data_IF_433694224521
#
_entry.id   IF_433694224521
#
_cell.length_a   1.000
_cell.length_b   1.000
_cell.length_c   1.000
_cell.angle_alpha   90.00
_cell.angle_beta   90.00
_cell.angle_gamma   90.00
#
_symmetry.space_group_name_H-M   'P 1'
#
loop_
_entity.id
_entity.type
_entity.pdbx_description
1 polymer ?
#
# COMPACT_ATOMS: atom_id res chain seq x y z
N UNK A 1 -17.60 9.39 -63.83
CA UNK A 1 -16.53 8.90 -62.68
C UNK A 1 -17.26 8.80 -61.35
N UNK A 2 -17.67 7.92 -60.39
CA UNK A 2 -18.54 8.15 -58.88
C UNK A 2 -17.66 7.75 -58.11
N UNK A 3 -17.25 9.03 -57.59
CA UNK A 3 -16.58 8.72 -56.10
C UNK A 3 -17.10 8.38 -54.84
N UNK A 4 -16.93 7.08 -54.56
CA UNK A 4 -17.74 7.07 -53.19
C UNK A 4 -16.51 7.12 -52.34
N UNK A 5 -16.92 8.33 -51.35
CA UNK A 5 -16.56 8.72 -49.92
C UNK A 5 -16.44 7.24 -49.20
N UNK A 6 -15.43 6.61 -48.29
CA UNK A 6 -15.38 5.59 -47.02
C UNK A 6 -15.36 7.00 -45.94
N UNK A 7 -16.34 6.79 -45.28
CA UNK A 7 -16.77 7.09 -44.13
C UNK A 7 -15.96 5.87 -43.01
N UNK A 8 -14.81 6.53 -42.66
CA UNK A 8 -13.86 5.18 -41.58
C UNK A 8 -14.57 5.43 -40.12
N UNK A 9 -15.72 5.17 -39.75
CA UNK A 9 -15.82 5.05 -38.25
C UNK A 9 -14.81 4.70 -37.52
N UNK A 10 -14.56 6.50 -36.79
CA UNK A 10 -13.28 5.56 -35.45
C UNK A 10 -14.53 4.81 -33.84
N UNK A 11 -14.03 3.88 -33.95
CA UNK A 11 -14.40 3.47 -32.81
C UNK A 11 -13.54 3.84 -31.68
N UNK A 12 -14.55 4.72 -30.69
CA UNK A 12 -14.06 5.14 -29.51
C UNK A 12 -13.36 4.36 -28.87
N UNK A 13 -12.47 4.08 -28.11
CA UNK A 13 -11.51 3.78 -26.78
C UNK A 13 -12.69 4.03 -25.53
N UNK A 14 -13.68 2.93 -25.37
CA UNK A 14 -14.43 3.33 -24.08
C UNK A 14 -13.21 3.36 -22.66
N UNK A 15 -13.39 4.91 -22.53
CA UNK A 15 -11.93 4.69 -21.02
C UNK A 15 -13.18 3.91 -20.43
N UNK A 16 -12.10 3.10 -19.43
CA UNK A 16 -12.80 2.17 -18.42
C UNK A 16 -13.06 2.70 -17.23
N UNK A 17 -14.10 3.01 -17.19
CA UNK A 17 -14.74 4.31 -15.46
C UNK A 17 -14.74 3.07 -15.04
N UNK A 18 -13.59 3.49 -13.68
CA UNK A 18 -13.54 2.72 -12.32
C UNK A 18 -15.06 2.46 -11.63
N UNK A 19 -14.22 1.21 -11.43
CA UNK A 19 -15.54 0.22 -10.35
C UNK A 19 -16.11 1.52 -9.29
N UNK A 20 -17.86 1.49 -9.59
CA UNK A 20 -18.30 2.45 -7.95
C UNK A 20 -18.09 1.97 -6.86
N UNK A 21 -18.04 2.70 -6.08
CA UNK A 21 -17.42 2.08 -4.87
C UNK A 21 -18.97 2.31 -3.53
N UNK A 22 -19.58 1.25 -3.20
CA UNK A 22 -20.66 1.44 -2.45
C UNK A 22 -20.51 1.83 -1.02
N UNK A 23 -20.80 2.92 -0.65
CA UNK A 23 -20.44 3.00 1.28
C UNK A 23 -21.23 2.26 1.93
N UNK A 24 -20.05 1.99 3.18
CA UNK A 24 -20.56 0.96 3.99
C UNK A 24 -21.03 1.63 5.27
N UNK A 25 -22.01 1.68 5.85
CA UNK A 25 -22.18 2.69 7.18
C UNK A 25 -21.62 1.96 8.10
N UNK A 26 -21.40 0.63 7.96
CA UNK A 26 -20.61 0.50 9.48
C UNK A 26 -18.94 1.01 9.50
N UNK A 27 -18.61 1.25 8.26
CA UNK A 27 -16.77 1.13 8.23
C UNK A 27 -16.90 2.66 8.31
N UNK A 28 -17.86 3.26 7.74
CA UNK A 28 -18.32 4.83 7.92
C UNK A 28 -18.91 5.26 9.37
N UNK A 29 -19.12 4.73 10.21
CA UNK A 29 -19.39 4.66 11.83
C UNK A 29 -17.91 4.60 12.52
N UNK A 30 -17.60 3.33 11.99
CA UNK A 30 -15.81 3.63 12.69
C UNK A 30 -14.93 4.37 12.31
N UNK A 31 -15.29 5.23 11.61
CA UNK A 31 -14.56 6.97 11.12
C UNK A 31 -15.07 7.66 12.09
N UNK A 32 -16.45 7.63 12.10
CA UNK A 32 -16.43 8.74 12.75
C UNK A 32 -16.74 8.58 13.98
N UNK A 33 -16.72 7.60 14.77
CA UNK A 33 -16.41 7.05 16.17
C UNK A 33 -14.74 7.36 16.71
N UNK A 34 -13.90 7.02 15.59
CA UNK A 34 -12.58 7.50 15.87
C UNK A 34 -12.13 8.87 15.87
N UNK A 35 -12.68 9.76 14.91
CA UNK A 35 -12.66 11.31 15.44
C UNK A 35 -11.62 11.13 14.48
N UNK A 36 -11.34 10.46 13.19
CA UNK A 36 -10.37 11.28 12.16
C UNK A 36 -10.99 11.26 10.80
N UNK A 37 -10.45 12.21 10.22
CA UNK A 37 -10.87 12.37 8.94
C UNK A 37 -10.52 11.26 8.46
N UNK A 38 -10.53 10.43 6.86
CA UNK A 38 -9.85 9.10 6.24
C UNK A 38 -11.24 8.48 5.85
N UNK A 39 -10.34 7.40 5.15
CA UNK A 39 -11.76 6.47 4.36
C UNK A 39 -10.98 5.56 4.79
N UNK A 40 -11.51 4.17 4.39
CA UNK A 40 -11.41 2.84 4.13
C UNK A 40 -11.91 2.04 3.12
N UNK A 41 -11.07 1.65 2.22
CA UNK A 41 -11.57 0.95 1.17
C UNK A 41 -11.32 -0.37 0.78
N UNK A 42 -12.52 -0.98 0.57
CA UNK A 42 -12.52 -2.63 1.08
C UNK A 42 -12.57 -3.21 -0.42
N UNK A 43 -12.29 -4.21 -0.92
CA UNK A 43 -12.72 -5.28 -1.99
C UNK A 43 -12.46 -6.84 -2.00
N UNK A 44 -13.86 -7.12 -2.62
CA UNK A 44 -13.98 -8.60 -2.67
C UNK A 44 -13.46 -9.11 -3.90
N UNK A 45 -12.23 -9.95 -4.23
CA UNK A 45 -12.02 -10.11 -5.51
C UNK A 45 -13.01 -11.54 -6.38
N UNK A 46 -13.97 -11.92 -5.25
CA UNK A 46 -14.67 -13.11 -5.65
C UNK A 46 -16.24 -12.44 -6.08
N UNK A 47 -16.21 -11.78 -5.80
CA UNK A 47 -17.82 -11.23 -5.56
C UNK A 47 -17.23 -9.48 -7.01
N UNK A 48 -16.32 -9.16 -7.07
CA UNK A 48 -15.50 -7.99 -7.81
C UNK A 48 -16.70 -6.99 -6.98
N UNK A 49 -17.00 -6.76 -5.04
CA UNK A 49 -17.68 -6.10 -5.13
C UNK A 49 -16.31 -4.78 -3.75
N UNK A 50 -16.49 -3.35 -4.12
CA UNK A 50 -15.98 -2.36 -3.90
C UNK A 50 -17.04 -1.74 -2.48
N UNK A 51 -16.41 -1.90 -1.64
CA UNK A 51 -16.86 -1.15 -0.36
C UNK A 51 -15.95 0.04 0.12
N UNK A 52 -16.23 1.17 0.82
CA UNK A 52 -15.81 2.30 1.60
C UNK A 52 -16.39 2.69 3.16
N UNK A 53 -15.67 3.35 3.53
CA UNK A 53 -16.61 4.58 4.52
C UNK A 53 -15.70 5.34 4.26
N UNK A 54 -16.72 6.39 4.35
CA UNK A 54 -16.22 7.89 3.37
C UNK A 54 -15.99 7.60 1.94
N UNK A 55 -16.43 7.21 1.48
CA UNK A 55 -16.21 6.91 -0.29
C UNK A 55 -15.36 8.15 -1.13
N UNK A 56 -16.27 8.90 -0.64
CA UNK A 56 -15.84 10.34 -1.16
C UNK A 56 -14.21 11.03 -0.93
N UNK A 57 -13.28 10.16 0.20
CA UNK A 57 -12.07 9.79 -0.08
C UNK A 57 -11.10 8.83 -0.48
N UNK A 58 -11.49 8.28 -1.25
CA UNK A 58 -11.29 7.14 -1.05
C UNK A 58 -10.26 7.26 -2.73
N UNK A 59 -10.21 8.46 -3.25
CA UNK A 59 -9.39 8.61 -4.52
C UNK A 59 -8.34 10.09 -4.33
N UNK A 60 -8.20 10.19 -3.25
CA UNK A 60 -7.44 11.67 -2.40
C UNK A 60 -6.16 10.79 -2.16
N UNK A 61 -5.27 11.35 -2.99
CA UNK A 61 -3.70 10.35 -3.28
C UNK A 61 -2.99 11.78 -2.14
N UNK A 62 -1.93 10.74 -1.25
CA UNK A 62 -1.28 11.61 -0.38
C UNK A 62 -0.16 10.17 -0.37
N UNK A 63 0.95 10.79 0.32
CA UNK A 63 2.32 10.20 0.82
C UNK A 63 1.71 8.54 1.49
N UNK A 64 2.72 7.30 0.61
CA UNK A 64 2.37 5.82 1.02
C UNK A 64 3.30 6.40 2.06
N UNK A 65 4.52 6.18 2.60
CA UNK A 65 4.86 6.58 3.83
C UNK A 65 5.95 4.75 3.64
N UNK A 66 5.65 4.34 4.39
CA UNK A 66 6.20 2.93 4.89
C UNK A 66 5.30 1.66 4.30
N UNK A 67 3.85 2.36 3.32
CA UNK A 67 3.51 0.81 2.94
C UNK A 67 4.18 1.00 1.79
N UNK A 68 5.30 1.93 1.14
CA UNK A 68 5.89 1.94 -0.24
C UNK A 68 7.00 0.67 0.22
N UNK A 69 7.02 0.50 1.43
CA UNK A 69 7.93 -1.02 1.44
C UNK A 69 7.34 -2.45 0.86
N UNK A 70 5.98 -2.72 0.88
CA UNK A 70 5.74 -3.44 -0.18
C UNK A 70 5.99 -3.86 -1.84
N UNK A 71 6.31 -2.48 -2.63
CA UNK A 71 6.51 -2.21 -3.89
C UNK A 71 8.39 -2.47 -3.74
N UNK A 72 8.71 -1.69 -3.21
CA UNK A 72 10.28 -1.52 -2.26
C UNK A 72 10.92 -3.03 -2.47
N UNK A 73 10.30 -3.96 -1.46
CA UNK A 73 10.91 -5.28 -1.10
C UNK A 73 10.53 -6.02 -2.46
N UNK A 74 9.54 -5.94 -3.19
CA UNK A 74 9.62 -6.72 -4.76
C UNK A 74 10.58 -6.12 -5.97
N UNK A 75 10.45 -4.85 -5.92
CA UNK A 75 12.00 -4.50 -6.84
C UNK A 75 13.34 -5.14 -6.11
N UNK A 76 13.36 -5.37 -4.27
CA UNK A 76 14.82 -5.45 -4.33
C UNK A 76 14.86 -7.01 -4.36
N UNK A 77 13.52 -7.49 -4.31
CA UNK A 77 13.71 -9.25 -4.99
C UNK A 77 14.30 -9.35 -6.41
N UNK A 78 13.20 -8.86 -7.30
CA UNK A 78 13.22 -8.76 -8.47
C UNK A 78 14.58 -8.38 -9.40
N UNK A 79 15.52 -7.68 -8.29
CA UNK A 79 16.64 -7.42 -9.12
C UNK A 79 18.16 -7.79 -8.02
N UNK A 80 17.44 -8.86 -7.21
CA UNK A 80 18.55 -9.71 -7.31
C UNK A 80 19.77 -8.80 -6.19
N UNK A 81 18.72 -7.83 -5.36
CA UNK A 81 19.74 -7.36 -4.63
C UNK A 81 19.59 -7.43 -3.31
N UNK A 82 18.17 -8.61 -2.90
CA UNK A 82 18.42 -9.78 -1.67
C UNK A 82 17.58 -11.09 -2.62
N UNK A 83 17.51 -11.82 -1.99
CA UNK A 83 17.49 -12.97 -2.60
C UNK A 83 16.23 -14.16 -1.91
N UNK A 84 15.85 -13.21 -0.79
CA UNK A 84 14.45 -14.21 0.14
C UNK A 84 14.34 -13.02 1.76
N UNK A 85 13.49 -13.55 2.72
CA UNK A 85 12.99 -12.66 3.49
C UNK A 85 13.55 -12.58 4.72
N UNK A 86 15.49 -13.75 4.46
CA UNK A 86 16.78 -13.99 5.18
C UNK A 86 17.47 -13.07 4.85
N UNK A 87 17.30 -12.31 4.15
CA UNK A 87 18.47 -11.84 2.91
C UNK A 87 18.88 -10.77 4.36
N UNK A 88 20.13 -10.57 4.90
CA UNK A 88 20.57 -9.28 5.53
C UNK A 88 20.93 -7.83 4.74
N UNK A 89 20.12 -7.26 5.37
CA UNK A 89 20.40 -5.89 5.60
C UNK A 89 21.30 -5.20 6.65
N UNK A 90 22.40 -4.58 6.62
CA UNK A 90 23.08 -4.32 7.06
C UNK A 90 22.68 -3.10 8.05
N UNK A 91 23.46 -3.04 9.42
CA UNK A 91 23.50 -2.02 10.32
C UNK A 91 24.15 -0.73 9.07
N UNK A 92 24.19 0.86 9.51
CA UNK A 92 25.62 1.66 9.04
C UNK A 92 26.15 2.25 10.42
N UNK A 93 25.91 1.31 11.30
CA UNK A 93 26.71 2.26 12.65
C UNK A 93 25.72 3.08 13.11
N UNK A 94 24.73 4.14 12.60
CA UNK A 94 24.18 5.04 13.28
C UNK A 94 23.23 4.76 14.11
N UNK A 95 23.32 5.02 15.51
CA UNK A 95 22.31 5.33 16.73
C UNK A 95 20.98 6.23 16.21
N UNK A 96 19.97 5.09 16.35
CA UNK A 96 18.93 6.28 16.03
C UNK A 96 17.76 5.99 16.90
N UNK A 97 16.81 6.86 17.63
CA UNK A 97 15.47 6.68 18.42
C UNK A 97 14.72 5.42 18.56
N UNK A 98 14.89 4.75 17.68
CA UNK A 98 13.72 3.50 17.38
C UNK A 98 15.20 2.29 17.45
N UNK A 99 15.58 2.01 18.74
CA UNK A 99 16.70 0.88 19.02
C UNK A 99 16.33 -0.47 18.17
N UNK A 100 15.08 -0.82 17.71
CA UNK A 100 15.31 -1.72 16.96
C UNK A 100 15.44 -2.02 15.49
N UNK A 101 16.22 -0.77 14.66
CA UNK A 101 16.97 -0.03 13.82
C UNK A 101 18.44 -0.14 14.01
N UNK A 102 18.65 -0.71 15.21
CA UNK A 102 20.00 0.24 15.39
C UNK A 102 21.09 -1.66 15.73
N UNK A 103 20.47 -2.46 14.46
CA UNK A 103 21.41 -3.59 14.24
C UNK A 103 21.09 -3.96 12.72
N UNK A 104 21.79 -5.08 12.38
CA UNK A 104 21.82 -5.84 11.31
C UNK A 104 20.02 -6.60 11.00
N UNK A 105 19.65 -6.45 10.08
CA UNK A 105 18.06 -7.02 10.31
C UNK A 105 18.12 -8.18 8.52
N UNK A 106 17.37 -9.03 9.17
CA UNK A 106 16.68 -9.41 7.96
C UNK A 106 15.73 -9.01 7.10
N UNK A 107 15.22 -8.90 5.30
CA UNK A 107 14.53 -8.18 4.77
C UNK A 107 12.82 -8.32 5.58
N UNK A 108 12.64 -9.62 6.11
CA UNK A 108 11.20 -9.91 7.15
C UNK A 108 11.57 -8.72 8.40
N UNK A 109 12.36 -8.88 9.05
CA UNK A 109 12.25 -7.65 10.73
C UNK A 109 12.43 -6.65 10.08
N UNK A 110 12.96 -5.98 9.03
CA UNK A 110 12.92 -4.95 8.59
C UNK A 110 11.82 -4.55 8.14
N UNK A 111 11.02 -4.86 7.44
CA UNK A 111 9.67 -4.69 6.91
C UNK A 111 8.88 -4.81 8.37
N UNK A 112 8.52 -6.05 9.17
CA UNK A 112 8.01 -5.65 10.20
C UNK A 112 8.08 -4.63 11.25
N UNK A 113 9.61 -4.27 11.65
CA UNK A 113 9.89 -3.06 12.60
C UNK A 113 9.74 -2.01 11.83
N UNK A 114 9.42 -1.71 10.28
CA UNK A 114 9.30 -0.22 9.36
C UNK A 114 10.51 0.13 9.22
N UNK A 115 11.57 -0.11 9.38
CA UNK A 115 13.15 0.02 9.57
C UNK A 115 13.48 0.83 8.72
N UNK A 116 13.20 2.27 8.50
CA UNK A 116 13.35 3.70 7.35
C UNK A 116 14.65 3.32 6.46
N UNK A 117 15.69 3.19 7.78
CA UNK A 117 17.37 3.26 7.39
C UNK A 117 17.78 1.94 6.39
N UNK A 118 17.22 0.98 6.74
CA UNK A 118 17.49 -0.32 5.86
C UNK A 118 16.73 -0.57 4.39
N UNK A 119 15.28 -0.24 4.62
CA UNK A 119 14.65 0.41 3.19
C UNK A 119 15.47 1.43 2.37
N UNK A 120 16.01 2.25 3.01
CA UNK A 120 16.34 3.84 2.11
C UNK A 120 18.32 3.01 1.49
N UNK A 121 18.66 2.27 2.11
CA UNK A 121 19.78 1.76 1.69
C UNK A 121 19.78 0.70 0.62
N UNK A 122 18.30 -0.31 0.75
CA UNK A 122 17.93 -0.73 -0.77
C UNK A 122 17.35 0.02 -1.78
N UNK A 123 16.89 1.07 -1.58
CA UNK A 123 16.43 2.13 -2.36
C UNK A 123 17.34 2.59 -3.05
N UNK A 124 18.84 3.30 -2.57
CA UNK A 124 19.97 3.50 -3.03
C UNK A 124 21.17 2.60 -4.05
N UNK A 125 20.17 1.01 -3.53
CA UNK A 125 21.34 0.09 -4.46
C UNK A 125 19.97 -0.20 -5.54
N UNK A 126 19.13 0.07 -5.76
CA UNK A 126 17.76 -0.23 -6.61
C UNK A 126 18.54 0.39 -7.59
N UNK A 127 18.64 1.85 -7.25
CA UNK A 127 19.07 3.19 -7.91
C UNK A 127 17.97 3.61 -8.86
N UNK A 128 17.66 4.80 -8.83
CA UNK A 128 16.66 5.47 -9.44
C UNK A 128 15.92 4.81 -10.82
N UNK A 129 16.79 4.65 -12.01
CA UNK A 129 16.62 4.17 -13.02
C UNK A 129 15.68 3.32 -12.64
N UNK A 130 15.91 2.23 -12.57
CA UNK A 130 15.63 1.30 -12.01
C UNK A 130 14.03 0.98 -10.95
N UNK A 131 14.20 1.82 -10.20
CA UNK A 131 12.76 2.06 -9.29
C UNK A 131 11.93 2.80 -10.12
N UNK A 132 11.97 3.58 -11.03
CA UNK A 132 11.44 4.51 -11.93
C UNK A 132 10.48 3.42 -12.67
N UNK A 133 11.49 2.65 -13.67
CA UNK A 133 10.86 1.73 -14.38
C UNK A 133 9.53 0.74 -13.47
N UNK A 134 10.01 0.20 -12.14
CA UNK A 134 8.98 -0.87 -11.49
C UNK A 134 7.73 0.17 -11.21
N UNK A 135 7.97 1.08 -10.89
CA UNK A 135 6.99 2.26 -10.15
C UNK A 135 6.41 2.89 -11.48
N UNK A 136 6.82 2.88 -12.62
CA UNK A 136 5.76 3.00 -13.95
C UNK A 136 5.00 2.06 -14.27
N UNK A 137 6.19 0.61 -14.33
CA UNK A 137 5.17 -0.89 -15.30
C UNK A 137 4.03 -0.98 -14.01
N UNK A 138 4.23 -0.66 -12.73
CA UNK A 138 3.59 -1.28 -11.92
C UNK A 138 2.23 -0.34 -12.10
N UNK A 139 2.13 0.82 -12.45
CA UNK A 139 1.42 2.34 -12.35
C UNK A 139 0.95 2.25 -11.22
N UNK A 140 2.16 2.39 -10.01
CA UNK A 140 1.88 2.65 -8.60
C UNK A 140 1.51 4.83 -8.11
N UNK A 141 0.11 4.57 -8.12
CA UNK A 141 -0.05 5.94 -7.97
C UNK A 141 -0.09 6.94 -8.45
N UNK A 142 0.68 7.90 -8.44
CA UNK A 142 1.47 9.35 -9.50
C UNK A 142 2.40 8.99 -10.45
N UNK A 143 3.24 8.09 -9.67
CA UNK A 143 4.56 7.72 -10.51
C UNK A 143 5.68 8.16 -9.90
N UNK A 144 5.49 9.46 -9.54
CA UNK A 144 6.29 10.34 -9.68
C UNK A 144 7.64 9.98 -8.23
N UNK A 145 8.48 9.82 -8.24
CA UNK A 145 10.00 9.34 -7.41
C UNK A 145 11.03 10.80 -7.60
N UNK A 146 10.18 11.82 -7.85
CA UNK A 146 10.98 13.15 -7.49
C UNK A 146 11.26 13.50 -5.86
N UNK A 147 12.08 14.34 -5.20
CA UNK A 147 12.21 14.11 -4.14
C UNK A 147 13.63 13.34 -3.47
N UNK A 148 14.49 12.37 -4.36
CA UNK A 148 15.33 11.79 -3.82
C UNK A 148 14.92 10.39 -3.83
N UNK A 149 15.91 9.30 -4.56
CA UNK A 149 16.07 7.78 -4.55
C UNK A 149 15.80 7.30 -2.99
N UNK A 150 15.93 8.12 -1.81
CA UNK A 150 15.73 7.20 -0.67
C UNK A 150 14.62 8.27 0.41
N UNK A 151 14.22 8.68 -0.32
CA UNK A 151 13.15 10.32 0.47
C UNK A 151 11.97 10.16 -0.06
N UNK A 152 11.50 10.01 -1.91
CA UNK A 152 10.67 10.08 -2.47
C UNK A 152 9.12 9.47 -1.97
N UNK A 153 9.49 8.50 -1.23
CA UNK A 153 7.88 7.94 -0.75
C UNK A 153 7.20 8.45 0.86
N UNK A 154 8.85 9.09 1.28
CA UNK A 154 8.27 10.00 2.82
C UNK A 154 8.24 11.31 2.52
N UNK A 155 8.72 12.14 1.91
CA UNK A 155 9.11 13.56 1.49
C UNK A 155 8.92 14.30 0.11
N UNK A 156 9.19 13.09 -0.48
CA UNK A 156 9.28 13.69 -2.46
C UNK A 156 8.07 13.46 -2.55
N UNK A 157 7.72 13.38 -3.59
CA UNK A 157 6.76 13.62 -4.96
C UNK A 157 5.49 12.49 -5.29
N UNK A 158 5.87 11.21 -4.22
CA UNK A 158 5.43 10.19 -4.52
C UNK A 158 3.70 9.99 -3.68
N UNK A 159 2.63 9.80 -4.55
CA UNK A 159 1.20 9.88 -4.00
C UNK A 159 0.65 8.86 -4.39
N UNK A 160 0.06 8.31 -3.52
CA UNK A 160 -1.44 7.21 -3.93
C UNK A 160 -2.80 7.61 -2.86
N UNK A 161 -3.71 7.06 -3.69
CA UNK A 161 -5.07 6.55 -3.04
C UNK A 161 -5.07 5.22 -3.01
N UNK A 162 -6.43 5.43 -1.71
CA UNK A 162 -6.54 4.24 -0.95
C UNK A 162 -6.88 3.55 -2.02
N UNK A 163 -7.99 3.81 -2.99
CA UNK A 163 -8.01 2.94 -4.43
C UNK A 163 -7.13 2.12 -4.96
N UNK A 164 -6.14 2.87 -4.89
CA UNK A 164 -4.95 2.83 -6.05
C UNK A 164 -3.89 1.86 -5.05
N UNK A 165 -3.87 1.88 -3.44
CA UNK A 165 -3.75 0.79 -2.58
C UNK A 165 -4.16 -0.45 -3.07
N UNK A 166 -5.42 -0.59 -2.76
CA UNK A 166 -6.37 -1.71 -2.84
C UNK A 166 -6.05 -2.61 -4.48
N UNK A 167 -6.22 -1.38 -5.43
CA UNK A 167 -5.51 -2.19 -6.84
C UNK A 167 -4.28 -2.80 -7.15
N UNK A 168 -3.58 -1.99 -6.35
CA UNK A 168 -2.29 -2.74 -6.32
C UNK A 168 -2.02 -4.04 -5.63
N UNK A 169 -2.28 -4.23 -4.47
CA UNK A 169 -2.86 -5.49 -3.32
C UNK A 169 -4.00 -6.33 -4.00
N UNK A 170 -4.28 -5.87 -4.56
CA UNK A 170 -5.24 -7.31 -5.29
C UNK A 170 -4.62 -7.76 -6.71
N UNK A 171 -3.97 -7.05 -7.33
CA UNK A 171 -2.82 -7.72 -8.07
C UNK A 171 -1.82 -8.16 -7.45
N UNK A 172 -0.67 -7.58 -6.47
CA UNK A 172 0.20 -8.42 -5.36
C UNK A 172 -0.71 -10.26 -5.28
N UNK A 173 -1.84 -9.71 -4.56
CA UNK A 173 -2.51 -10.73 -4.40
C UNK A 173 -2.78 -12.30 -5.05
N UNK A 174 -3.27 -11.94 -6.76
CA UNK A 174 -3.80 -12.21 -7.56
C UNK A 174 -1.89 -12.93 -8.38
N UNK A 175 -1.26 -12.18 -8.13
CA UNK A 175 -0.02 -12.63 -8.44
C UNK A 175 0.35 -11.79 -10.26
N UNK A 176 -0.35 -10.63 -10.91
CA UNK A 176 -0.81 -9.84 -11.70
C UNK A 176 0.14 -8.68 -12.02
N UNK A 177 1.27 -8.29 -11.37
CA UNK A 177 2.25 -7.93 -11.13
C UNK A 177 3.63 -7.87 -11.82
N UNK A 178 4.11 -7.25 -12.62
CA UNK A 178 5.52 -7.18 -13.04
C UNK A 178 6.76 -8.13 -12.55
N UNK A 179 6.76 -8.74 -11.84
CA UNK A 179 7.41 -9.56 -11.11
C UNK A 179 7.46 -10.86 -11.14
N UNK A 180 8.43 -11.61 -11.03
CA UNK A 180 8.28 -12.71 -10.69
C UNK A 180 8.04 -13.83 -9.35
N UNK A 181 7.12 -14.79 -9.69
CA UNK A 181 6.48 -15.35 -8.94
C UNK A 181 7.12 -15.86 -7.55
N UNK A 182 8.00 -16.13 -7.28
CA UNK A 182 9.05 -16.07 -6.26
C UNK A 182 9.23 -14.54 -5.63
N UNK A 183 9.28 -13.64 -6.58
CA UNK A 183 9.45 -12.24 -5.42
C UNK A 183 7.95 -12.07 -4.79
N UNK A 184 6.99 -12.26 -5.40
CA UNK A 184 5.71 -11.87 -5.13
C UNK A 184 5.52 -13.14 -3.74
N UNK A 185 6.07 -14.53 -3.79
CA UNK A 185 5.32 -15.33 -2.82
C UNK A 185 5.95 -14.79 -1.47
N UNK A 186 7.47 -14.09 -1.83
CA UNK A 186 8.67 -13.44 -1.02
C UNK A 186 7.95 -12.76 -0.30
N UNK A 187 7.12 -11.46 -0.93
CA UNK A 187 6.43 -10.21 -0.29
C UNK A 187 5.73 -10.70 0.34
N UNK A 188 4.51 -11.66 -0.41
CA UNK A 188 3.18 -11.97 0.61
C UNK A 188 3.41 -12.62 2.03
N UNK A 189 4.64 -13.23 1.96
CA UNK A 189 5.20 -14.00 3.61
C UNK A 189 5.46 -13.51 4.27
N UNK A 190 6.30 -11.90 3.88
CA UNK A 190 6.78 -11.51 4.73
C UNK A 190 5.97 -9.99 5.37
N UNK A 191 4.68 -10.10 4.65
CA UNK A 191 3.88 -8.93 4.90
C UNK A 191 3.12 -10.20 5.97
N UNK A 192 2.79 -11.51 6.11
CA UNK A 192 1.82 -12.22 7.18
C UNK A 192 2.45 -11.43 8.71
N UNK A 193 1.76 -11.20 9.70
CA UNK A 193 1.41 -11.08 10.93
C UNK A 193 2.00 -12.62 11.29
N UNK A 194 2.19 -12.54 13.17
CA UNK A 194 2.07 -13.81 13.94
C UNK A 194 0.96 -14.11 13.61
N UNK A 195 0.88 -15.37 13.24
CA UNK A 195 0.03 -16.70 12.72
C UNK A 195 -0.36 -17.11 13.72
N UNK A 196 -1.78 -17.02 14.30
CA UNK A 196 -2.91 -16.92 15.36
C UNK A 196 -3.66 -18.03 14.43
N UNK A 197 -4.62 -19.26 15.43
CA UNK A 197 -5.51 -19.67 15.23
C UNK A 197 -6.51 -18.78 14.26
N UNK A 198 -7.20 -18.77 13.20
CA UNK A 198 -8.08 -17.66 12.54
C UNK A 198 -7.56 -17.15 10.96
N UNK A 199 -7.97 -16.06 10.70
CA UNK A 199 -7.56 -15.59 9.45
C UNK A 199 -6.56 -15.16 9.68
N UNK A 200 -5.58 -14.85 8.18
CA UNK A 200 -3.90 -14.82 8.12
C UNK A 200 -4.67 -13.08 7.49
N UNK A 201 -3.59 -12.59 8.36
CA UNK A 201 -3.73 -11.12 7.85
C UNK A 201 -2.56 -10.45 7.18
N UNK A 202 -2.29 -9.86 6.26
CA UNK A 202 -1.38 -9.90 5.38
C UNK A 202 -0.98 -8.38 4.82
N UNK A 203 -0.56 -7.35 5.97
CA UNK A 203 -0.83 -5.92 5.41
C UNK A 203 0.84 -4.97 6.09
N UNK A 204 0.57 -4.12 5.82
CA UNK A 204 1.54 -2.90 5.89
C UNK A 204 1.30 -1.72 6.29
N UNK A 205 1.14 -0.94 7.78
CA UNK A 205 1.17 -0.03 8.64
C UNK A 205 1.92 0.84 7.58
N UNK A 206 1.78 2.38 7.55
CA UNK A 206 2.75 3.51 7.31
C UNK A 206 2.12 4.56 8.31
N UNK A 207 3.39 5.53 7.89
CA UNK A 207 2.72 7.40 8.89
C UNK A 207 3.57 7.88 8.35
N UNK A 208 2.85 9.13 7.36
CA UNK A 208 3.22 10.43 6.29
C UNK A 208 3.47 11.15 7.55
N UNK A 209 4.61 11.99 7.73
CA UNK A 209 4.78 13.22 8.39
C UNK A 209 5.39 14.41 7.55
N UNK A 210 4.59 14.91 6.13
CA UNK A 210 4.90 15.93 5.70
C UNK A 210 5.25 17.63 6.11
N UNK A 211 6.44 17.77 6.18
CA UNK A 211 6.27 19.56 6.76
C UNK A 211 5.55 20.32 6.39
N UNK A 212 4.41 20.88 7.42
CA UNK A 212 3.41 21.80 7.43
C UNK A 212 2.57 21.05 6.59
N UNK A 213 1.82 20.33 6.73
CA UNK A 213 1.07 19.36 5.97
C UNK A 213 0.01 18.55 7.12
N UNK A 214 -0.91 17.80 6.87
CA UNK A 214 -1.63 16.99 7.07
C UNK A 214 -0.96 15.94 7.31
N UNK A 215 -0.94 14.86 8.58
CA UNK A 215 -0.14 13.59 8.69
C UNK A 215 -1.06 12.86 7.82
N UNK A 216 -1.13 11.32 7.36
CA UNK A 216 -1.29 10.38 6.84
C UNK A 216 -0.77 9.12 7.58
N UNK A 217 -2.02 8.40 8.42
CA UNK A 217 -1.89 7.11 9.22
C UNK A 217 -2.69 6.17 7.99
N UNK A 218 -1.89 5.04 7.89
CA UNK A 218 -2.04 3.99 6.68
C UNK A 218 -1.72 2.64 7.42
N UNK A 219 -3.01 1.37 6.95
CA UNK A 219 -2.99 -0.06 7.13
C UNK A 219 -3.96 -0.34 6.22
N UNK A 220 -2.59 -1.16 5.24
CA UNK A 220 -3.28 -1.32 3.69
C UNK A 220 -2.44 -2.97 3.52
N UNK A 221 -3.34 -4.19 3.30
CA UNK A 221 -3.34 -4.93 3.08
C UNK A 221 -4.72 -6.28 2.61
N UNK A 222 -4.50 -7.32 3.35
CA UNK A 222 -5.40 -8.30 2.79
C UNK A 222 -5.86 -9.29 4.30
N UNK A 223 -7.27 -9.99 4.27
CA UNK A 223 -7.08 -11.04 5.40
C UNK A 223 -7.66 -12.10 4.37
N UNK A 224 -6.93 -13.11 4.67
CA UNK A 224 -7.39 -14.36 3.97
C UNK A 224 -8.25 -15.32 5.10
N UNK A 225 -9.21 -15.68 4.40
CA UNK A 225 -10.02 -17.19 5.29
C UNK A 225 -10.30 -18.12 4.26
N UNK A 226 -10.42 -19.15 4.74
CA UNK A 226 -11.22 -20.34 3.68
C UNK A 226 -12.79 -20.16 2.96
N UNK A 227 -13.43 -19.13 3.38
CA UNK A 227 -14.22 -18.46 2.93
C UNK A 227 -13.92 -17.30 1.28
N UNK A 228 -12.21 -17.66 1.26
CA UNK A 228 -11.99 -16.18 0.39
C UNK A 228 -11.29 -14.63 1.07
N UNK A 229 -10.97 -14.14 0.52
CA UNK A 229 -10.42 -13.09 0.88
C UNK A 229 -10.86 -11.54 0.67
N UNK A 230 -10.30 -10.68 1.56
CA UNK A 230 -10.98 -9.08 1.71
C UNK A 230 -9.75 -8.38 1.49
N UNK A 231 -9.58 -7.41 0.75
CA UNK A 231 -8.61 -6.41 0.16
C UNK A 231 -8.84 -5.10 1.26
N UNK A 232 -8.06 -4.40 2.02
CA UNK A 232 -8.20 -3.35 2.25
C UNK A 232 -6.94 -2.15 2.85
N UNK A 233 -7.72 -0.85 2.51
CA UNK A 233 -6.80 0.10 2.26
C UNK A 233 -7.27 0.97 3.38
N UNK A 234 -6.90 1.26 4.31
CA UNK A 234 -7.41 2.21 5.33
C UNK A 234 -6.54 3.20 5.57
N UNK A 235 -6.99 4.85 5.33
CA UNK A 235 -6.20 6.25 5.37
C UNK A 235 -7.01 6.83 6.22
N UNK A 236 -6.25 7.38 7.67
CA UNK A 236 -6.65 8.18 8.65
C UNK A 236 -5.78 9.77 8.10
N UNK A 237 -6.17 11.45 8.65
CA UNK A 237 -5.70 12.25 8.28
C UNK A 237 -5.56 13.04 9.75
N UNK A 238 -4.69 13.55 10.10
CA UNK A 238 -4.77 14.59 11.31
C UNK A 238 -3.79 15.87 11.02
N UNK A 239 -4.58 17.10 11.28
CA UNK A 239 -3.83 18.28 11.22
C UNK A 239 -2.67 18.79 12.58
N UNK A 240 -2.89 18.02 13.22
CA UNK A 240 -2.42 18.73 14.61
C UNK A 240 -1.28 17.86 15.42
N UNK A 241 -0.92 18.46 16.58
CA UNK A 241 -0.25 17.72 17.33
C UNK A 241 -0.48 15.87 17.08
N UNK A 242 0.94 14.83 17.27
CA UNK A 242 0.60 13.19 17.40
C UNK A 242 -0.51 13.69 18.57
N UNK A 243 -2.01 12.50 18.59
CA UNK A 243 -2.46 12.11 19.72
C UNK A 243 -2.16 10.72 19.49
N UNK A 244 -2.20 10.15 20.95
CA UNK A 244 -1.55 8.60 20.92
C UNK A 244 -2.81 7.70 20.51
N UNK A 245 -4.12 8.39 20.48
CA UNK A 245 -4.62 7.07 19.94
C UNK A 245 -4.97 7.16 18.22
N UNK A 246 -4.22 8.60 17.13
CA UNK A 246 -3.93 8.13 15.94
C UNK A 246 -3.50 6.56 15.23
N UNK A 247 -2.19 6.65 15.71
CA UNK A 247 -1.68 5.12 14.96
C UNK A 247 -2.38 4.20 15.56
N UNK A 248 -2.60 3.98 16.50
CA UNK A 248 -3.26 2.53 16.99
C UNK A 248 -5.16 2.81 16.11
N UNK A 249 -5.42 3.94 15.96
CA UNK A 249 -7.13 4.35 15.29
C UNK A 249 -6.76 3.20 13.85
N UNK A 250 -5.91 3.74 13.21
CA UNK A 250 -5.94 2.72 11.82
C UNK A 250 -6.25 1.42 11.72
N UNK A 251 -5.84 0.98 12.98
CA UNK A 251 -5.54 -0.60 12.86
C UNK A 251 -7.33 -0.94 13.42
N UNK A 252 -7.26 -0.03 14.35
CA UNK A 252 -9.12 -0.58 15.14
C UNK A 252 -10.22 0.24 14.22
N UNK A 253 -10.14 1.15 13.44
CA UNK A 253 -11.07 1.53 12.53
C UNK A 253 -11.58 0.25 11.53
N UNK A 254 -9.89 -0.27 10.80
CA UNK A 254 -9.66 -1.66 9.84
C UNK A 254 -10.67 -2.71 10.39
N UNK A 255 -10.37 -3.38 11.89
CA UNK A 255 -10.86 -4.65 12.23
C UNK A 255 -12.61 -4.04 12.35
N UNK A 256 -12.86 -3.18 13.10
CA UNK A 256 -14.53 -2.88 13.15
C UNK A 256 -15.42 -3.22 11.81
N UNK A 257 -14.55 -2.40 10.60
CA UNK A 257 -15.02 -2.67 9.34
C UNK A 257 -15.33 -4.11 8.70
N UNK A 258 -14.13 -4.86 9.17
CA UNK A 258 -13.94 -6.25 8.49
C UNK A 258 -14.43 -6.95 9.50
N UNK A 259 -14.90 -6.82 10.77
CA UNK A 259 -15.92 -7.50 11.75
C UNK A 259 -17.35 -7.48 11.36
N UNK A 260 -17.70 -5.78 10.59
CA UNK A 260 -18.82 -5.69 10.25
C UNK A 260 -19.42 -6.32 9.07
N UNK A 261 -18.39 -7.19 8.18
CA UNK A 261 -18.28 -7.64 7.14
C UNK A 261 -18.64 -9.60 7.53
N UNK A 262 -18.06 -10.08 9.10
CA UNK A 262 -17.98 -10.87 9.09
C UNK A 262 -16.39 -11.70 8.71
N UNK A 263 -15.47 -10.78 8.47
CA UNK A 263 -13.94 -11.20 7.78
C UNK A 263 -13.45 -11.82 8.78
N UNK A 264 -13.73 -11.04 10.09
CA UNK A 264 -12.58 -11.10 11.34
C UNK A 264 -13.74 -12.24 12.43
#
# INVERSE_FOLDING_TARGET
MIRILFLAGALGLSANAQPPIAELPAARQALDDAGFAGTIVLYDPQRNTWQAGHAEHADKRVLPASTFKILNSLIALETGIVTGAESVLPWDGVARKRSEWNRNLDLRTAFQVSAVPHYQALARRIGADRMQRFVDAVGYGNRDISGGIDQFWLAGGLRISAREQVEFLARLYRGDLPFSAAAMAAVKDIMAGERTSGPVIRAKTGWAVPPGQDQAGWWVGWVERPSGVTIFATRLETGGALDDAFLPARISVTRRALEALGVL
#
